data_IF_490984227022
#
_entry.id   IF_490984227022
#
_cell.length_a   1.000
_cell.length_b   1.000
_cell.length_c   1.000
_cell.angle_alpha   90.00
_cell.angle_beta   90.00
_cell.angle_gamma   90.00
#
_symmetry.space_group_name_H-M   'P 1'
#
loop_
_entity.id
_entity.type
_entity.pdbx_description
1 polymer ?
#
# COMPACT_ATOMS: atom_id res chain seq x y z
N UNK A 1 8.85 7.11 6.48
CA UNK A 1 8.80 7.80 4.96
C UNK A 1 7.56 8.99 5.18
N UNK A 2 7.07 9.57 4.70
CA UNK A 2 5.84 9.79 4.23
C UNK A 2 4.82 9.23 4.16
N UNK A 3 3.83 8.80 4.75
CA UNK A 3 2.43 8.34 4.21
C UNK A 3 1.77 8.81 3.37
N UNK A 4 1.55 8.09 1.92
CA UNK A 4 0.19 9.43 0.75
C UNK A 4 -0.87 8.78 1.67
N UNK A 5 -2.07 9.96 1.35
CA UNK A 5 -3.31 9.52 1.50
C UNK A 5 -4.00 9.50 -0.35
N UNK A 6 -4.06 8.64 -0.84
CA UNK A 6 -4.93 8.62 -2.04
C UNK A 6 -6.28 8.35 -1.70
N UNK A 7 -6.95 9.29 -2.51
CA UNK A 7 -8.39 9.94 -2.57
C UNK A 7 -9.01 9.22 -3.62
N UNK A 8 -10.11 7.98 -3.11
CA UNK A 8 -10.63 7.20 -4.22
C UNK A 8 -11.35 7.85 -5.31
N UNK A 9 -12.05 9.02 -5.40
CA UNK A 9 -12.33 9.34 -6.24
C UNK A 9 -11.40 9.81 -7.70
N UNK A 10 -9.91 10.39 -7.26
CA UNK A 10 -8.63 9.82 -8.22
C UNK A 10 -8.87 8.74 -8.43
N UNK A 11 -8.81 7.67 -8.28
CA UNK A 11 -8.82 6.41 -8.62
C UNK A 11 -10.24 5.54 -9.80
N UNK A 12 -9.95 5.87 -11.29
CA UNK A 12 -10.82 5.00 -12.28
C UNK A 12 -10.69 3.57 -11.68
N UNK A 13 -10.13 2.85 -11.41
CA UNK A 13 -9.93 1.71 -10.49
C UNK A 13 -9.09 1.04 -9.72
N UNK A 14 -9.17 0.28 -8.95
CA UNK A 14 -8.46 -0.51 -8.02
C UNK A 14 -8.64 -2.37 -8.47
N UNK A 15 -7.19 -2.77 -8.08
CA UNK A 15 -6.86 -4.12 -8.55
C UNK A 15 -6.41 -5.04 -7.69
N UNK A 16 -6.71 -5.84 -6.48
CA UNK A 16 -5.55 -6.67 -5.85
C UNK A 16 -4.95 -7.53 -5.86
N UNK A 17 -3.72 -7.45 -5.71
CA UNK A 17 -2.76 -8.50 -7.01
C UNK A 17 -2.66 -9.66 -5.54
N UNK A 18 -3.08 -10.65 -5.71
CA UNK A 18 -3.15 -12.04 -4.45
C UNK A 18 -1.87 -12.67 -4.58
N UNK A 19 -0.75 -12.79 -4.09
CA UNK A 19 0.62 -13.56 -4.10
C UNK A 19 -0.22 -15.03 -3.85
N UNK A 20 -0.71 -15.69 -4.31
CA UNK A 20 -1.17 -17.62 -4.16
C UNK A 20 -0.11 -18.42 -3.39
N UNK A 21 0.84 -18.20 -3.97
CA UNK A 21 1.97 -19.66 -4.06
C UNK A 21 3.69 -18.79 -3.78
N UNK A 22 4.10 -19.79 -2.14
CA UNK A 22 5.63 -19.00 -1.77
C UNK A 22 6.51 -19.63 -2.78
N UNK A 23 6.37 -20.66 -3.45
CA UNK A 23 7.62 -21.70 -4.13
C UNK A 23 7.87 -20.83 -5.44
N UNK A 24 6.64 -19.60 -6.12
CA UNK A 24 6.24 -19.67 -7.45
C UNK A 24 7.07 -18.38 -7.53
N UNK A 25 6.40 -17.55 -6.66
CA UNK A 25 6.00 -16.03 -6.66
C UNK A 25 7.46 -15.16 -6.83
N UNK A 26 8.05 -14.45 -8.24
CA UNK A 26 8.87 -13.60 -8.65
C UNK A 26 9.12 -12.73 -7.77
N UNK A 27 8.06 -12.75 -6.66
CA UNK A 27 7.70 -11.07 -5.29
C UNK A 27 8.07 -11.36 -4.08
N UNK A 28 9.06 -12.43 -3.34
CA UNK A 28 9.46 -13.08 -2.31
C UNK A 28 8.74 -12.13 -0.83
N UNK A 29 9.23 -10.28 -1.19
CA UNK A 29 9.50 -9.93 -0.21
C UNK A 29 7.82 -9.23 0.05
N UNK A 30 7.11 -9.06 -1.46
CA UNK A 30 5.61 -8.44 -1.29
C UNK A 30 4.92 -9.47 -0.71
N UNK A 31 5.53 -10.87 -1.18
CA UNK A 31 4.40 -11.65 -0.92
C UNK A 31 4.34 -11.94 1.01
N UNK A 32 5.84 -11.74 1.26
CA UNK A 32 5.73 -11.97 3.12
C UNK A 32 5.09 -10.67 3.81
N UNK A 33 5.20 -9.94 3.04
CA UNK A 33 4.20 -8.42 3.38
C UNK A 33 3.06 -8.55 3.50
N UNK A 34 2.44 -9.18 2.27
CA UNK A 34 1.18 -9.52 2.61
C UNK A 34 0.60 -10.85 3.40
N UNK A 35 1.62 -11.63 3.61
CA UNK A 35 1.14 -12.86 4.31
C UNK A 35 1.32 -12.70 6.03
N UNK A 36 2.26 -12.09 6.49
CA UNK A 36 3.16 -11.93 7.55
C UNK A 36 2.31 -10.25 7.86
N UNK A 37 1.88 -9.51 6.90
CA UNK A 37 1.49 -8.53 8.09
C UNK A 37 0.27 -8.32 7.42
N UNK A 38 -1.26 -8.04 7.77
CA UNK A 38 -2.38 -7.52 6.45
C UNK A 38 -2.20 -6.44 5.93
N UNK A 39 -1.51 -6.66 5.21
CA UNK A 39 -0.83 -5.41 4.02
C UNK A 39 -1.04 -6.25 2.71
N UNK A 40 -1.41 -5.74 1.85
CA UNK A 40 -1.96 -5.84 0.50
C UNK A 40 -1.06 -4.97 -0.90
N UNK A 41 -1.16 -5.46 -1.84
CA UNK A 41 -0.69 -4.90 -3.12
C UNK A 41 -1.62 -4.41 -3.99
N UNK A 42 -1.86 -3.43 -4.24
CA UNK A 42 -3.12 -2.63 -5.35
C UNK A 42 -2.37 -2.25 -6.33
N UNK A 43 -2.84 -2.78 -7.82
CA UNK A 43 -3.24 -2.04 -8.89
C UNK A 43 -3.84 -0.71 -9.06
N UNK A 44 -3.68 0.17 -9.08
CA UNK A 44 -4.23 1.94 -8.97
C UNK A 44 -4.67 1.65 -10.36
N UNK A 45 -5.66 2.14 -11.05
CA UNK A 45 -5.49 3.21 -12.15
C UNK A 45 -5.94 4.09 -11.98
N UNK A 46 -4.96 5.38 -12.37
CA UNK A 46 -5.65 7.19 -11.55
C UNK A 46 -6.50 7.67 -13.01
N UNK A 47 -7.34 8.14 -12.26
CA UNK A 47 -8.72 8.78 -13.00
C UNK A 47 -8.45 10.06 -13.20
N UNK A 48 -7.46 10.58 -14.22
CA UNK A 48 -6.48 11.66 -14.75
C UNK A 48 -7.34 11.78 -15.97
N UNK A 49 -8.22 11.01 -16.46
CA UNK A 49 -9.06 11.92 -17.53
C UNK A 49 -8.26 11.81 -19.02
N UNK A 50 -7.00 11.10 -18.65
CA UNK A 50 -6.12 10.91 -20.41
C UNK A 50 -6.73 9.46 -20.75
N UNK A 51 -6.49 9.17 -22.08
CA UNK A 51 -6.96 8.09 -22.35
C UNK A 51 -6.18 6.60 -22.02
N UNK A 52 -4.75 7.28 -21.69
CA UNK A 52 -3.41 6.36 -21.46
C UNK A 52 -2.60 6.31 -20.22
N UNK A 53 -3.29 6.47 -18.78
CA UNK A 53 -3.23 6.38 -17.78
C UNK A 53 -2.42 4.84 -17.36
N UNK A 54 -1.23 4.39 -17.36
CA UNK A 54 -0.45 3.52 -16.65
C UNK A 54 -0.78 3.18 -15.21
N UNK A 55 -1.67 2.10 -15.25
CA UNK A 55 -1.37 1.62 -13.95
C UNK A 55 -0.16 1.76 -13.01
N UNK A 56 -0.24 2.16 -11.97
CA UNK A 56 0.37 1.89 -10.70
C UNK A 56 0.28 0.94 -9.13
N UNK A 57 1.34 0.79 -9.03
CA UNK A 57 1.44 -0.16 -8.39
C UNK A 57 1.46 0.33 -6.57
N UNK A 58 1.01 -0.53 -4.99
CA UNK A 58 1.18 0.52 -4.14
C UNK A 58 0.88 -0.50 -3.39
N UNK A 59 1.87 -0.47 -2.06
CA UNK A 59 1.28 -1.14 -0.85
C UNK A 59 0.65 -0.18 0.32
N UNK A 60 -0.32 -1.53 0.81
CA UNK A 60 -1.46 -0.36 1.63
C UNK A 60 -1.69 -1.49 2.75
N UNK A 61 -2.72 -1.04 3.20
CA UNK A 61 -3.33 -1.84 4.46
C UNK A 61 -4.71 -2.46 3.66
N UNK A 62 -5.10 -3.89 3.94
CA UNK A 62 -6.31 -4.90 4.37
C UNK A 62 -7.65 -3.85 3.71
N UNK A 63 -7.62 -2.98 4.48
CA UNK A 63 -8.46 -1.90 4.70
C UNK A 63 -8.42 -0.74 3.28
N UNK A 64 -8.01 -1.55 2.62
CA UNK A 64 -8.64 -0.09 1.30
C UNK A 64 -9.66 0.18 0.92
N UNK A 65 -10.88 -0.37 1.98
CA UNK A 65 -12.19 -0.32 1.46
C UNK A 65 -12.80 1.22 1.71
N UNK A 66 -11.53 1.82 2.91
CA UNK A 66 -12.01 2.82 2.81
C UNK A 66 -12.05 4.61 1.98
N UNK A 67 -12.61 5.22 2.00
CA UNK A 67 -12.34 6.60 1.66
C UNK A 67 -11.20 7.03 0.55
N UNK A 68 -10.70 7.11 2.21
CA UNK A 68 -9.09 6.82 1.45
C UNK A 68 -8.44 5.87 1.80
N UNK A 69 -6.96 5.41 0.97
CA UNK A 69 -6.45 4.31 0.55
C UNK A 69 -5.27 4.95 1.47
N UNK A 70 -4.44 4.62 2.29
CA UNK A 70 -3.82 5.30 3.46
C UNK A 70 -2.15 3.89 2.38
N UNK A 71 -1.35 5.15 1.14
CA UNK A 71 -0.15 3.92 1.00
C UNK A 71 1.10 4.18 2.32
N UNK A 72 1.51 2.75 2.60
CA UNK A 72 2.76 2.66 3.11
C UNK A 72 4.26 3.11 2.40
N UNK A 73 4.21 3.08 0.90
CA UNK A 73 4.93 3.37 0.00
C UNK A 73 4.33 4.05 -0.97
N UNK A 74 5.45 4.51 -1.82
CA UNK A 74 5.08 5.78 -2.59
C UNK A 74 4.79 4.44 -4.06
N UNK A 75 4.03 4.78 -4.64
CA UNK A 75 3.22 4.32 -6.02
C UNK A 75 4.48 3.91 -7.02
N UNK A 76 4.78 2.61 -7.27
CA UNK A 76 5.60 2.64 -8.63
C UNK A 76 4.97 2.14 -9.74
N UNK A 77 5.59 2.25 -10.82
CA UNK A 77 5.08 2.03 -11.78
C UNK A 77 4.92 0.80 -12.30
N UNK A 78 6.11 -0.41 -11.38
CA UNK A 78 5.48 -1.90 -12.20
C UNK A 78 5.94 -2.48 -10.52
N UNK A 79 5.48 -3.70 -10.42
CA UNK A 79 5.78 -4.85 -9.49
C UNK A 79 7.16 -4.72 -8.86
N UNK A 80 7.73 -5.12 -9.97
CA UNK A 80 9.18 -5.06 -9.83
C UNK A 80 10.24 -4.17 -8.97
N UNK A 81 9.90 -2.63 -9.41
CA UNK A 81 9.97 -1.72 -8.95
C UNK A 81 9.10 -1.27 -7.36
N UNK A 82 7.98 -1.90 -7.00
CA UNK A 82 7.95 -2.18 -5.70
C UNK A 82 8.38 -2.72 -4.84
N UNK A 83 8.67 -4.05 -5.19
CA UNK A 83 9.24 -5.47 -4.31
C UNK A 83 11.17 -4.67 -4.28
N UNK A 84 11.37 -3.74 -4.98
CA UNK A 84 12.58 -3.33 -4.98
C UNK A 84 12.90 -2.35 -3.49
N UNK A 85 11.64 -1.51 -3.96
CA UNK A 85 11.92 -0.60 -2.85
C UNK A 85 11.33 -1.26 -1.80
N UNK A 86 10.07 -1.67 -1.49
CA UNK A 86 10.42 -2.39 0.26
C UNK A 86 11.24 -2.97 0.41
N UNK A 87 12.05 -3.85 -0.36
CA UNK A 87 13.06 -4.71 0.38
C UNK A 87 13.70 -3.84 0.83
N UNK A 88 14.58 -2.32 0.35
CA UNK A 88 15.57 -1.36 0.36
C UNK A 88 14.49 -0.45 2.15
N UNK A 89 13.45 -0.41 1.74
CA UNK A 89 12.81 0.20 2.91
C UNK A 89 12.24 -0.91 4.08
N UNK A 90 12.24 -1.80 3.91
CA UNK A 90 11.51 -2.99 4.71
C UNK A 90 11.03 -2.40 6.37
N UNK A 91 12.11 -1.72 7.05
CA UNK A 91 12.30 -1.40 8.06
C UNK A 91 11.10 -0.09 8.74
N UNK A 92 11.41 0.44 7.62
CA UNK A 92 10.79 2.26 7.65
C UNK A 92 9.15 1.62 7.38
N UNK A 93 8.40 0.48 6.69
CA UNK A 93 7.23 0.73 6.03
C UNK A 93 6.77 -0.10 7.39
N UNK A 94 7.51 -1.18 8.50
CA UNK A 94 7.07 -1.84 9.22
C UNK A 94 7.17 -0.86 10.58
N UNK A 95 8.08 -0.41 10.12
CA UNK A 95 7.77 0.76 11.80
C UNK A 95 6.72 1.38 11.41
N UNK A 96 6.39 2.01 10.05
CA UNK A 96 5.28 2.77 10.20
C UNK A 96 3.90 1.97 10.47
N UNK A 97 3.78 0.86 9.89
CA UNK A 97 2.23 0.14 9.98
C UNK A 97 2.61 -0.34 11.19
N UNK A 98 3.56 -0.69 12.31
CA UNK A 98 3.48 -0.87 13.43
C UNK A 98 2.91 0.29 14.54
N UNK A 99 3.20 1.27 14.26
CA UNK A 99 3.37 2.62 14.73
C UNK A 99 2.54 3.63 14.30
N UNK A 100 1.74 3.57 13.38
CA UNK A 100 0.33 4.79 13.12
C UNK A 100 -0.42 4.15 13.30
N UNK A 101 -0.72 2.24 13.82
CA UNK A 101 -1.82 2.01 14.79
C UNK A 101 -1.33 2.60 16.48
N UNK A 102 -0.42 3.18 16.34
CA UNK A 102 -0.67 3.61 18.03
C UNK A 102 -0.72 4.61 18.73
N UNK A 103 -1.53 5.47 17.95
CA UNK A 103 -1.96 7.23 18.41
C UNK A 103 -3.43 6.70 18.42
N UNK A 104 -3.87 6.09 19.28
CA UNK A 104 -5.24 6.56 19.67
C UNK A 104 -5.59 8.16 19.91
N UNK A 105 -6.11 9.02 19.14
CA UNK A 105 -6.39 10.46 19.22
C UNK A 105 -6.29 10.56 20.68
N UNK A 106 -5.72 11.03 21.29
CA UNK A 106 -5.80 11.70 23.03
C UNK A 106 -6.36 12.57 23.33
N UNK A 107 -8.18 11.91 23.35
CA UNK A 107 -8.90 12.42 24.45
C UNK A 107 -8.44 13.11 25.25
N UNK A 108 -8.04 14.90 25.02
CA UNK A 108 -7.37 15.43 25.84
C UNK A 108 -9.29 15.76 26.97
N UNK A 109 -10.12 14.61 27.38
CA UNK A 109 -10.74 15.53 28.19
C UNK A 109 -9.69 16.20 29.73
N UNK A 110 -9.74 17.10 29.50
CA UNK A 110 -9.28 17.81 30.43
C UNK A 110 -10.53 18.27 31.50
N UNK A 111 -10.05 17.87 32.80
CA UNK A 111 -11.11 17.98 34.07
C UNK A 111 -11.34 19.51 33.93
#
# INVERSE_FOLDING_TARGET
MPTELLERDDIAGCREIRFLDRQESNYPTLMRFCMDFDLCVLQIMPNDGQTASLPIFALVNGDYASATIQLHCPAMPSLKSLEQHVQQHQIDILHDYLFDSAEPPMTRQGF
#
